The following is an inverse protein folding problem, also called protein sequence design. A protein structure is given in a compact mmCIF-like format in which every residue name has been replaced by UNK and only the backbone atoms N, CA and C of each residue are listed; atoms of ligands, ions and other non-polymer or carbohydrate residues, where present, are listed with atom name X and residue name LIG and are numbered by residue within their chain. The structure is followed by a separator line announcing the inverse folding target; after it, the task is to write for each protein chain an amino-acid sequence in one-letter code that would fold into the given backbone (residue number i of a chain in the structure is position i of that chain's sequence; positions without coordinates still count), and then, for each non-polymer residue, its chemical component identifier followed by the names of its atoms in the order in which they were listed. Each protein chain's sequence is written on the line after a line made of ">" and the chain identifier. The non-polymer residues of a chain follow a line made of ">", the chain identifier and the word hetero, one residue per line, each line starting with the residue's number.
data_IF_491873665479
#
_entry.id   IF_491873665479
#
_cell.length_a   1.000
_cell.length_b   1.000
_cell.length_c   1.000
_cell.angle_alpha   90.00
_cell.angle_beta   90.00
_cell.angle_gamma   90.00
#
_symmetry.space_group_name_H-M   'P 1'
#
loop_
_entity.id
_entity.type
_entity.pdbx_description
1 polymer ?
#
# COMPACT_ATOMS: atom_id res chain seq x y z
N UNK A 1 -29.52 -26.71 -44.79
CA UNK A 1 -28.12 -26.57 -44.56
C UNK A 1 -28.29 -24.67 -44.78
N UNK A 2 -28.67 -24.43 -45.05
CA UNK A 2 -28.59 -22.58 -44.89
C UNK A 2 -28.66 -21.54 -43.77
N UNK A 3 -29.34 -22.32 -42.65
CA UNK A 3 -30.28 -21.62 -41.53
C UNK A 3 -28.43 -21.69 -40.37
N UNK A 4 -27.74 -22.74 -41.04
CA UNK A 4 -26.68 -23.27 -40.13
C UNK A 4 -25.26 -21.83 -40.41
N UNK A 5 -24.90 -21.34 -41.88
CA UNK A 5 -24.15 -20.84 -42.33
C UNK A 5 -24.61 -19.18 -42.16
N UNK A 6 -25.89 -19.23 -42.23
CA UNK A 6 -26.80 -17.24 -41.78
C UNK A 6 -26.45 -17.62 -40.57
N UNK A 7 -26.67 -18.15 -39.35
CA UNK A 7 -26.12 -18.08 -38.25
C UNK A 7 -24.65 -17.74 -37.84
N UNK A 8 -23.61 -18.39 -38.37
CA UNK A 8 -22.12 -18.14 -38.48
C UNK A 8 -21.78 -16.63 -38.86
N UNK A 9 -22.21 -16.44 -40.54
CA UNK A 9 -22.10 -15.58 -41.12
C UNK A 9 -22.19 -13.71 -39.73
N UNK A 10 -23.67 -14.41 -39.23
CA UNK A 10 -24.14 -12.72 -38.34
C UNK A 10 -23.02 -13.26 -37.04
N UNK A 11 -22.54 -14.11 -36.84
CA UNK A 11 -21.64 -14.41 -35.91
C UNK A 11 -20.49 -13.82 -35.96
N UNK A 12 -19.87 -13.92 -36.91
CA UNK A 12 -18.73 -13.57 -37.71
C UNK A 12 -18.73 -11.81 -37.95
N UNK A 13 -20.16 -11.37 -38.29
CA UNK A 13 -20.01 -10.04 -38.43
C UNK A 13 -20.47 -9.66 -37.24
N UNK A 14 -21.04 -9.72 -36.20
CA UNK A 14 -21.16 -9.60 -34.63
C UNK A 14 -19.74 -9.31 -33.86
N UNK A 15 -18.82 -10.44 -34.52
CA UNK A 15 -17.21 -10.04 -33.82
C UNK A 15 -16.28 -9.22 -34.34
N UNK A 16 -16.76 -8.88 -35.31
CA UNK A 16 -15.98 -8.15 -36.61
C UNK A 16 -16.23 -6.53 -36.10
N UNK A 17 -17.78 -6.23 -35.60
CA UNK A 17 -18.48 -4.98 -35.05
C UNK A 17 -17.87 -4.60 -33.87
N UNK A 18 -17.57 -5.99 -32.99
CA UNK A 18 -17.19 -5.56 -31.22
C UNK A 18 -15.74 -5.53 -31.85
N UNK A 19 -14.81 -6.10 -32.74
CA UNK A 19 -13.56 -5.98 -32.66
C UNK A 19 -13.07 -4.47 -33.11
N UNK A 20 -13.90 -3.77 -34.36
CA UNK A 20 -13.82 -1.94 -34.76
C UNK A 20 -14.74 -1.55 -33.87
N UNK A 21 -15.60 -1.53 -32.58
CA UNK A 21 -15.66 -0.94 -31.29
C UNK A 21 -14.54 -0.72 -30.40
N UNK A 22 -13.65 -1.64 -30.10
CA UNK A 22 -12.35 -1.51 -29.49
C UNK A 22 -11.31 -0.13 -30.47
N UNK A 23 -11.57 0.84 -29.49
CA UNK A 23 -10.96 1.96 -29.87
C UNK A 23 -9.12 1.62 -30.05
N UNK A 24 -8.90 1.64 -30.83
CA UNK A 24 -7.18 1.74 -30.92
C UNK A 24 -6.71 2.23 -30.24
N UNK A 25 -5.86 1.56 -28.84
CA UNK A 25 -5.20 2.71 -27.86
C UNK A 25 -4.27 3.15 -28.71
N UNK A 26 -3.84 4.53 -28.74
CA UNK A 26 -2.84 5.55 -29.47
C UNK A 26 -2.00 5.12 -29.08
N UNK A 27 -1.54 4.97 -27.83
CA UNK A 27 -0.29 5.01 -27.13
C UNK A 27 -0.21 3.83 -26.04
N UNK A 28 0.67 3.26 -25.89
CA UNK A 28 0.71 2.05 -24.71
C UNK A 28 1.24 2.99 -23.52
N UNK A 29 1.60 4.20 -23.34
CA UNK A 29 1.74 4.74 -22.34
C UNK A 29 1.91 6.28 -22.59
N UNK A 30 1.35 6.45 -21.93
CA UNK A 30 1.56 8.23 -21.47
C UNK A 30 2.92 8.72 -21.53
N UNK A 31 3.37 9.52 -22.10
CA UNK A 31 4.47 10.46 -21.53
C UNK A 31 4.56 11.25 -20.14
N UNK A 32 3.76 11.37 -19.25
CA UNK A 32 4.20 11.99 -18.16
C UNK A 32 3.63 10.67 -17.06
N UNK A 33 3.53 9.34 -17.46
CA UNK A 33 3.57 8.44 -17.22
C UNK A 33 4.70 7.30 -17.00
N UNK A 34 5.87 8.05 -17.57
CA UNK A 34 7.23 7.63 -17.21
C UNK A 34 7.76 7.41 -15.89
N UNK A 35 7.32 6.79 -15.37
CA UNK A 35 7.78 5.92 -13.75
C UNK A 35 9.23 5.85 -13.68
N UNK A 36 9.94 5.40 -14.40
CA UNK A 36 11.41 5.47 -14.05
C UNK A 36 12.43 6.88 -14.35
N UNK A 37 11.77 7.82 -14.84
CA UNK A 37 12.13 9.26 -15.12
C UNK A 37 12.00 10.13 -14.17
N UNK A 38 10.28 9.57 -14.10
CA UNK A 38 9.65 11.10 -12.98
C UNK A 38 9.04 10.92 -11.87
N UNK A 39 9.47 9.64 -11.84
CA UNK A 39 8.48 9.08 -10.36
C UNK A 39 9.32 9.72 -8.65
N UNK A 40 8.67 9.89 -8.02
CA UNK A 40 8.85 10.18 -6.91
C UNK A 40 10.28 9.25 -6.16
N UNK A 41 9.78 8.68 -6.42
CA UNK A 41 10.77 6.76 -5.93
C UNK A 41 12.55 7.20 -6.55
N UNK A 42 12.75 7.51 -7.95
CA UNK A 42 14.27 7.68 -8.40
C UNK A 42 14.19 9.27 -8.20
N UNK A 43 13.41 10.36 -8.33
CA UNK A 43 14.14 11.34 -7.75
C UNK A 43 14.22 11.98 -6.45
N UNK A 44 13.22 12.51 -6.29
CA UNK A 44 12.64 13.08 -4.87
C UNK A 44 13.27 12.10 -3.27
N UNK A 45 13.23 10.87 -3.50
CA UNK A 45 13.66 9.80 -2.68
C UNK A 45 15.44 10.19 -2.66
N UNK A 46 16.03 9.53 -3.80
CA UNK A 46 17.46 9.72 -3.58
C UNK A 46 18.00 10.97 -4.00
N UNK A 47 17.35 12.06 -4.09
CA UNK A 47 17.53 13.34 -3.64
C UNK A 47 17.48 13.80 -1.87
N UNK A 48 16.39 13.45 -1.43
CA UNK A 48 16.57 13.39 0.31
C UNK A 48 17.32 12.18 0.49
N UNK A 49 17.62 11.36 0.46
CA UNK A 49 18.60 10.25 1.04
C UNK A 49 20.26 10.67 0.68
N UNK A 50 20.37 11.62 -0.10
CA UNK A 50 21.87 11.79 -0.26
C UNK A 50 22.18 13.26 0.54
N UNK A 51 20.77 14.13 0.13
CA UNK A 51 21.22 15.66 0.46
C UNK A 51 20.43 16.39 1.83
N UNK A 52 19.30 15.25 2.25
CA UNK A 52 18.71 15.41 3.68
C UNK A 52 17.74 14.65 4.35
N UNK A 53 19.06 13.62 4.91
CA UNK A 53 18.32 12.62 5.88
C UNK A 53 17.33 13.06 6.92
N UNK A 54 17.19 14.01 7.29
CA UNK A 54 15.88 14.16 8.29
C UNK A 54 14.75 14.18 7.66
N UNK A 55 14.53 15.28 6.06
CA UNK A 55 13.46 15.14 5.35
C UNK A 55 13.08 13.76 4.90
N UNK A 56 13.89 12.98 4.58
CA UNK A 56 13.87 11.60 4.24
C UNK A 56 13.28 10.65 5.43
N UNK A 57 13.47 11.21 6.54
CA UNK A 57 12.86 10.35 7.67
C UNK A 57 11.48 11.00 7.84
N UNK A 58 11.16 12.43 7.57
CA UNK A 58 9.78 12.83 7.83
C UNK A 58 9.20 12.54 6.81
N UNK A 59 9.99 12.23 5.03
CA UNK A 59 9.02 11.83 4.23
C UNK A 59 8.41 10.19 4.20
N UNK A 60 9.25 9.25 4.87
CA UNK A 60 8.38 7.97 4.83
C UNK A 60 8.02 7.59 6.31
N UNK A 61 8.72 8.50 7.45
CA UNK A 61 8.64 8.42 8.87
C UNK A 61 9.51 7.10 9.52
N UNK A 62 10.41 7.10 8.64
CA UNK A 62 11.73 6.04 8.82
C UNK A 62 13.31 6.45 8.49
N UNK A 63 13.89 6.36 9.29
CA UNK A 63 15.22 6.53 8.48
C UNK A 63 16.06 5.75 7.53
N UNK A 64 16.74 6.27 6.56
CA UNK A 64 17.31 5.70 5.48
C UNK A 64 17.86 4.31 5.77
N UNK A 65 19.13 3.61 6.49
CA UNK A 65 19.35 2.42 7.77
C UNK A 65 18.29 1.46 8.02
N UNK A 66 17.57 1.93 8.38
CA UNK A 66 16.07 1.43 8.98
C UNK A 66 15.42 0.72 7.81
N UNK A 67 14.82 2.04 6.29
CA UNK A 67 14.18 0.91 5.23
C UNK A 67 15.84 0.36 4.45
N UNK A 68 16.66 0.36 4.69
CA UNK A 68 17.75 -0.53 3.42
C UNK A 68 18.02 -2.33 4.34
N UNK A 69 17.59 -2.02 5.61
CA UNK A 69 17.66 -3.37 6.39
C UNK A 69 16.10 -4.13 6.22
N UNK A 70 15.47 -3.27 6.34
CA UNK A 70 14.02 -3.41 6.17
C UNK A 70 13.83 -4.15 4.66
N UNK A 71 14.51 -3.28 4.08
CA UNK A 71 14.39 -3.89 2.68
C UNK A 71 15.15 -5.01 2.01
N UNK A 72 16.03 -5.40 2.60
CA UNK A 72 16.92 -6.85 2.63
C UNK A 72 15.85 -7.75 3.27
N UNK A 73 15.69 -7.41 4.18
CA UNK A 73 14.65 -8.44 4.93
C UNK A 73 13.43 -8.99 3.90
N UNK A 74 12.79 -8.31 3.32
CA UNK A 74 11.23 -8.47 2.76
C UNK A 74 11.84 -8.45 0.98
N UNK A 75 12.94 -8.47 0.49
CA UNK A 75 13.38 -8.18 -0.83
C UNK A 75 13.15 -9.47 -1.65
N UNK A 76 13.28 -10.42 -0.96
CA UNK A 76 13.39 -12.05 -2.02
C UNK A 76 11.76 -11.99 -1.93
N UNK A 77 10.38 -11.47 -1.13
CA UNK A 77 9.17 -11.22 -1.05
C UNK A 77 8.52 -10.36 -2.07
N UNK A 78 9.11 -9.38 -2.13
CA UNK A 78 8.04 -8.69 -2.95
C UNK A 78 9.04 -8.12 -4.76
N UNK A 79 10.19 -9.05 -4.28
CA UNK A 79 10.64 -9.09 -6.35
C UNK A 79 9.76 -9.42 -7.00
N UNK A 80 9.44 -9.14 -8.37
CA UNK A 80 8.93 -9.23 -9.51
C UNK A 80 9.75 -9.40 -10.53
N UNK A 81 10.00 -10.19 -11.42
CA UNK A 81 10.36 -10.00 -13.15
C UNK A 81 9.34 -9.51 -13.90
N UNK A 82 10.77 -8.96 -14.80
CA UNK A 82 10.10 -8.24 -16.16
C UNK A 82 9.28 -9.12 -17.00
N UNK A 83 8.47 -8.18 -17.40
CA UNK A 83 7.51 -8.86 -18.68
C UNK A 83 7.91 -7.90 -19.64
N UNK A 84 7.69 -8.88 -21.17
CA UNK A 84 8.12 -8.39 -22.27
C UNK A 84 7.31 -6.77 -22.84
N UNK A 85 6.18 -7.25 -22.01
CA UNK A 85 5.29 -5.70 -22.14
C UNK A 85 5.50 -4.63 -20.86
N UNK A 86 5.86 -4.75 -19.81
CA UNK A 86 6.55 -3.88 -19.05
C UNK A 86 7.61 -4.10 -17.79
N UNK A 87 8.05 -3.25 -17.36
CA UNK A 87 9.18 -3.76 -16.22
C UNK A 87 8.45 -4.17 -15.07
N UNK A 88 8.98 -4.66 -14.22
CA UNK A 88 8.31 -4.80 -12.95
C UNK A 88 8.71 -3.28 -11.68
N UNK A 89 7.82 -3.65 -10.86
CA UNK A 89 7.97 -2.74 -9.74
C UNK A 89 9.05 -2.91 -9.05
N UNK A 90 10.12 -2.38 -8.61
CA UNK A 90 11.29 -3.07 -8.06
C UNK A 90 10.74 -2.84 -6.51
N UNK A 91 11.61 -3.84 -5.75
CA UNK A 91 10.95 -4.29 -4.19
C UNK A 91 11.25 -3.05 -3.44
N UNK A 92 12.34 -2.07 -3.50
CA UNK A 92 12.52 -0.73 -3.22
C UNK A 92 11.15 0.14 -2.97
N UNK A 93 10.93 0.42 -4.37
CA UNK A 93 9.98 1.33 -4.74
C UNK A 93 8.20 0.88 -4.14
N UNK A 94 8.06 -0.73 -4.09
CA UNK A 94 7.09 -0.89 -3.52
C UNK A 94 7.57 -0.77 -2.07
N UNK A 95 8.08 -1.17 -2.07
CA UNK A 95 8.20 -0.76 0.02
C UNK A 95 8.23 0.98 0.65
N UNK A 96 8.73 1.67 -0.18
CA UNK A 96 8.47 3.14 -0.41
C UNK A 96 7.17 3.52 -0.40
N UNK A 97 6.53 3.09 -1.50
CA UNK A 97 4.89 3.56 -1.62
C UNK A 97 3.76 3.11 -0.38
N UNK A 98 4.76 1.99 -0.31
CA UNK A 98 3.90 1.36 0.76
C UNK A 98 3.64 2.23 1.92
N UNK A 99 4.76 2.10 2.82
CA UNK A 99 5.32 2.87 3.63
C UNK A 99 5.00 4.66 3.32
N UNK A 100 5.00 5.18 2.32
CA UNK A 100 4.62 6.61 2.39
C UNK A 100 3.06 6.40 2.58
N UNK A 101 1.96 5.76 1.79
CA UNK A 101 0.69 5.69 2.38
C UNK A 101 0.27 5.00 3.66
N UNK A 102 1.45 4.53 4.28
CA UNK A 102 1.02 3.86 6.05
C UNK A 102 1.46 5.06 6.92
N UNK A 103 2.41 5.97 6.42
CA UNK A 103 2.73 7.04 6.83
C UNK A 103 2.38 8.65 7.08
N UNK A 104 1.33 8.68 5.67
CA UNK A 104 0.01 9.62 5.84
C UNK A 104 -0.83 9.39 5.56
N UNK A 105 -1.68 8.18 5.44
CA UNK A 105 -2.90 7.94 4.97
C UNK A 105 -3.68 8.56 3.91
N UNK A 106 -2.62 9.27 3.03
CA UNK A 106 -2.93 9.63 1.46
C UNK A 106 -3.96 8.54 0.87
N UNK A 107 -4.94 9.28 -0.22
CA UNK A 107 -5.40 8.24 -1.08
C UNK A 107 -4.53 7.97 -2.24
N UNK A 108 -4.97 6.95 -2.49
CA UNK A 108 -4.19 6.02 -3.34
C UNK A 108 -4.06 6.78 -4.74
N UNK A 109 -5.12 7.53 -5.17
CA UNK A 109 -5.48 8.85 -6.08
C UNK A 109 -4.50 9.63 -6.06
N UNK A 110 -3.96 9.76 -5.03
CA UNK A 110 -2.94 11.56 -4.78
C UNK A 110 -1.66 10.76 -4.64
N UNK A 111 -1.01 9.56 -4.59
CA UNK A 111 -0.06 8.73 -4.78
C UNK A 111 0.45 8.18 -6.22
N UNK A 112 -0.69 7.83 -7.03
CA UNK A 112 -0.81 7.67 -8.02
C UNK A 112 -0.20 8.72 -8.77
N UNK A 113 -0.27 10.23 -9.13
CA UNK A 113 0.31 11.11 -9.69
C UNK A 113 1.95 11.55 -9.23
N UNK A 114 2.22 11.16 -7.70
CA UNK A 114 3.17 11.10 -7.52
C UNK A 114 4.62 9.88 -7.89
N UNK A 115 3.36 8.92 -7.56
CA UNK A 115 4.62 7.93 -8.11
C UNK A 115 5.03 7.15 -9.18
N UNK A 116 3.32 7.96 -10.05
CA UNK A 116 3.14 7.38 -11.39
C UNK A 116 2.78 6.09 -11.84
N UNK A 117 2.33 5.00 -10.61
CA UNK A 117 1.46 3.78 -11.06
C UNK A 117 0.00 4.03 -10.59
N UNK A 118 -0.36 3.36 -11.62
CA UNK A 118 -1.79 2.90 -11.65
C UNK A 118 -2.51 2.76 -9.77
N UNK A 119 -3.63 3.19 -9.36
CA UNK A 119 -3.99 2.75 -8.51
C UNK A 119 -4.30 1.50 -8.44
N UNK A 120 -4.89 0.65 -9.05
CA UNK A 120 -4.83 -0.61 -9.67
C UNK A 120 -3.71 -1.53 -9.07
N UNK A 121 -2.38 -1.20 -9.16
CA UNK A 121 -1.33 -2.00 -8.69
C UNK A 121 -0.90 -1.13 -7.24
N UNK A 122 -0.88 0.17 -7.00
CA UNK A 122 -1.25 0.10 -5.57
C UNK A 122 -2.01 -0.68 -4.41
N UNK A 123 -3.34 -1.07 -4.92
CA UNK A 123 -4.34 -1.52 -4.72
C UNK A 123 -3.97 -3.09 -3.94
N UNK A 124 -2.81 -3.87 -5.13
CA UNK A 124 -2.42 -4.86 -4.72
C UNK A 124 -0.74 -5.07 -3.94
N UNK A 125 -0.22 -3.95 -4.36
CA UNK A 125 0.91 -3.54 -4.03
C UNK A 125 1.08 -3.43 -2.33
N UNK A 126 0.01 -2.60 -1.28
CA UNK A 126 -0.38 -2.35 -0.13
C UNK A 126 -0.25 -3.28 0.50
N UNK A 127 -1.34 -3.85 0.34
CA UNK A 127 -1.81 -5.03 0.99
C UNK A 127 -0.06 -6.32 0.94
N UNK A 128 0.36 -6.74 -0.21
CA UNK A 128 1.45 -7.60 0.22
C UNK A 128 2.19 -7.31 0.13
N UNK A 129 2.66 -5.95 0.66
CA UNK A 129 4.16 -5.29 1.61
C UNK A 129 3.67 -5.15 2.88
N UNK A 130 2.75 -5.36 3.22
CA UNK A 130 2.33 -5.25 4.87
C UNK A 130 2.27 -6.63 5.00
N UNK A 131 1.77 -7.29 4.26
CA UNK A 131 1.79 -8.89 4.58
C UNK A 131 3.15 -9.42 4.46
N UNK A 132 4.13 -8.97 3.68
CA UNK A 132 5.80 -8.94 3.85
C UNK A 132 6.18 -8.82 4.81
N UNK A 133 6.21 -7.17 4.85
CA UNK A 133 6.62 -6.71 6.26
C UNK A 133 6.06 -7.95 7.68
N UNK A 134 4.93 -7.85 8.11
CA UNK A 134 4.64 -8.91 8.81
C UNK A 134 5.02 -10.35 9.25
N UNK A 135 5.15 -10.78 7.81
CA UNK A 135 5.69 -12.03 8.08
C UNK A 135 7.07 -12.19 8.41
N UNK A 136 7.79 -11.12 7.77
CA UNK A 136 9.57 -11.13 8.73
C UNK A 136 9.40 -10.60 9.84
N UNK A 137 8.79 -10.03 10.54
CA UNK A 137 8.94 -9.25 11.60
C UNK A 137 8.01 -9.73 12.97
N UNK A 138 7.35 -10.20 12.74
CA UNK A 138 6.26 -10.76 13.53
C UNK A 138 7.23 -11.58 14.70
N UNK A 139 8.11 -12.11 14.75
CA UNK A 139 9.08 -12.75 15.84
C UNK A 139 9.68 -12.08 16.22
N UNK A 140 10.14 -11.25 15.62
CA UNK A 140 11.29 -10.16 16.38
C UNK A 140 10.53 -9.36 17.38
N UNK A 141 9.01 -8.96 17.08
CA UNK A 141 8.56 -7.46 17.30
C UNK A 141 7.69 -7.78 18.52
N UNK A 142 6.52 -9.12 17.66
CA UNK A 142 5.51 -9.29 18.45
C UNK A 142 5.81 -10.34 19.36
N UNK A 143 5.64 -10.09 20.81
CA UNK A 143 5.75 -11.38 22.26
C UNK A 143 4.37 -10.89 22.62
N UNK A 144 3.70 -12.06 22.74
CA UNK A 144 2.32 -12.07 23.32
C UNK A 144 2.71 -13.14 24.62
N UNK A 145 2.60 -12.26 26.14
CA UNK A 145 2.38 -13.15 27.07
C UNK A 145 1.74 -14.73 27.30
N UNK A 146 2.57 -15.59 27.46
CA UNK A 146 2.41 -16.83 27.01
C UNK A 146 1.72 -17.96 28.76
N UNK A 147 2.15 -17.00 29.50
CA UNK A 147 2.00 -17.67 31.25
C UNK A 147 1.26 -16.75 31.83
N UNK A 148 0.71 -17.31 33.02
CA UNK A 148 0.07 -16.22 34.33
C UNK A 148 1.38 -15.41 34.70
N UNK A 149 2.66 -15.75 35.04
CA UNK A 149 3.57 -15.08 35.33
C UNK A 149 4.27 -13.65 34.59
N UNK A 150 4.13 -13.53 33.29
CA UNK A 150 3.56 -12.74 32.34
C UNK A 150 2.39 -12.14 32.41
N UNK A 151 1.41 -12.09 32.50
CA UNK A 151 0.33 -11.50 32.55
C UNK A 151 0.36 -10.48 34.25
N UNK A 152 0.55 -11.48 34.88
CA UNK A 152 0.92 -10.75 36.16
C UNK A 152 1.95 -9.88 36.18
N UNK A 153 3.32 -10.15 35.70
CA UNK A 153 4.14 -9.27 35.21
C UNK A 153 3.75 -7.52 34.82
N UNK A 154 3.03 -7.84 33.69
CA UNK A 154 2.62 -6.78 32.76
C UNK A 154 1.32 -5.62 33.49
N UNK A 155 0.43 -6.77 34.31
CA UNK A 155 -0.34 -5.61 35.15
C UNK A 155 0.53 -5.28 36.05
N UNK A 156 1.55 -5.14 37.12
CA UNK A 156 1.94 -4.81 38.09
C UNK A 156 2.76 -3.76 37.38
N UNK A 157 3.34 -3.63 36.02
CA UNK A 157 3.82 -2.42 35.73
C UNK A 157 2.98 -1.43 35.15
N UNK A 158 1.55 -1.68 34.89
CA UNK A 158 0.67 -0.91 34.88
C UNK A 158 0.28 -0.24 36.39
N UNK A 159 -0.05 -0.83 37.14
CA UNK A 159 -0.52 -0.62 38.46
C UNK A 159 0.94 0.68 39.09
N UNK A 160 2.16 -0.19 38.58
CA UNK A 160 3.41 0.74 39.17
C UNK A 160 3.38 2.15 38.56
N UNK A 161 3.17 2.50 37.65
CA UNK A 161 3.13 3.31 36.19
C UNK A 161 1.78 4.42 36.14
N UNK A 162 0.69 3.69 36.52
CA UNK A 162 -0.61 4.48 35.99
C UNK A 162 -1.59 4.20 37.54
N UNK A 163 -1.32 3.36 38.14
CA UNK A 163 -2.16 3.02 38.97
C UNK A 163 -3.21 1.98 38.82
N UNK A 164 -2.77 1.28 37.43
CA UNK A 164 -3.98 0.83 36.94
C UNK A 164 -3.56 -0.84 37.32
N UNK A 165 -4.50 -1.11 38.49
CA UNK A 165 -4.76 -2.79 39.00
C UNK A 165 -5.16 -3.64 38.03
N UNK A 166 -4.70 -4.52 37.82
CA UNK A 166 -5.00 -5.70 36.69
C UNK A 166 -5.13 -4.91 35.20
N UNK A 167 -4.44 -4.27 34.95
CA UNK A 167 -4.58 -3.58 33.79
C UNK A 167 -3.82 -4.92 33.03
N UNK A 168 -3.71 -5.78 31.92
CA UNK A 168 -2.68 -6.02 31.14
C UNK A 168 -2.42 -6.22 29.29
N UNK A 169 -2.94 -4.08 29.29
CA UNK A 169 -2.86 -3.93 27.91
C UNK A 169 -3.31 -2.35 27.63
N UNK A 170 -2.86 -1.65 27.07
CA UNK A 170 -3.81 -0.66 26.31
C UNK A 170 -3.67 -0.74 25.10
N UNK A 171 -4.87 -0.33 24.16
CA UNK A 171 -5.30 0.05 22.68
C UNK A 171 -5.82 1.56 22.87
N UNK A 172 -4.23 1.97 22.03
CA UNK A 172 -4.83 3.46 21.49
C UNK A 172 -5.94 3.91 20.76
N UNK A 173 -6.37 4.54 20.44
CA UNK A 173 -7.50 4.76 19.79
C UNK A 173 -7.56 5.25 18.10
N UNK A 174 -8.33 3.64 17.62
CA UNK A 174 -8.65 4.20 16.27
C UNK A 174 -9.69 5.06 15.48
N UNK A 175 -9.10 5.65 14.70
CA UNK A 175 -10.15 6.19 13.86
C UNK A 175 -10.87 6.00 13.38
N UNK A 176 -12.67 5.08 13.67
CA UNK A 176 -13.73 4.42 13.24
C UNK A 176 -14.56 5.36 12.52
N UNK A 177 -14.66 5.66 11.17
CA UNK A 177 -15.29 6.27 10.29
C UNK A 177 -16.86 5.40 10.42
N UNK A 178 -17.65 6.30 11.32
CA UNK A 178 -19.32 6.44 11.52
C UNK A 178 -20.20 6.78 10.67
N UNK A 179 -20.50 5.62 9.76
CA UNK A 179 -21.81 6.30 9.27
C UNK A 179 -22.72 7.26 9.85
N UNK A 180 -22.76 8.89 9.94
CA UNK A 180 -24.07 9.05 11.00
C UNK A 180 -25.01 8.66 10.32
N UNK A 181 -26.28 8.61 10.96
CA UNK A 181 -28.11 8.33 10.81
C UNK A 181 -27.97 9.51 10.19
N UNK A 182 -29.20 9.55 9.21
CA UNK A 182 -29.77 10.78 8.53
C UNK A 182 -30.71 11.56 9.74
N UNK A 183 -30.07 12.74 9.39
CA UNK A 183 -30.86 13.62 10.52
C UNK A 183 -30.11 14.37 11.47
N UNK A 184 -28.80 13.35 11.79
CA UNK A 184 -28.63 13.76 13.03
C UNK A 184 -27.34 14.55 13.62
N UNK A 185 -27.62 15.75 12.26
CA UNK A 185 -27.03 17.06 12.66
C UNK A 185 -25.25 17.42 12.92
N UNK A 186 -24.82 18.03 13.58
CA UNK A 186 -23.90 17.93 13.70
C UNK A 186 -22.85 17.00 15.18
N UNK A 187 -23.67 16.16 15.20
CA UNK A 187 -23.34 15.31 16.67
C UNK A 187 -22.33 13.86 16.41
N UNK A 188 -22.22 13.77 14.95
CA UNK A 188 -21.37 12.93 14.36
C UNK A 188 -20.24 13.39 13.66
N UNK A 189 -19.96 14.58 13.50
CA UNK A 189 -18.94 15.49 13.14
C UNK A 189 -17.77 15.54 13.76
N UNK A 190 -16.77 14.57 13.24
CA UNK A 190 -14.97 14.48 14.10
C UNK A 190 -14.65 16.00 13.79
N UNK A 191 -14.84 17.14 14.37
CA UNK A 191 -13.92 18.32 14.45
C UNK A 191 -12.17 18.31 14.85
N UNK A 192 -11.38 16.86 15.06
CA UNK A 192 -10.16 16.89 14.81
C UNK A 192 -9.87 16.01 13.63
#
# INVERSE_FOLDING_TARGET
>A
MEASKIASLISIALIIKRRRKRRRRSLWTREWLKRNERGVFRQLMEELRLEDPEHYRRYLRMDTSKFECLLEKVEMKLTRKDTNMREAIPAGERLALSLRFLATGESYSSLHYQFRISVSSFALIVPEVCQAVFDVMKDEFLHFPENEEEWLAIAAGFEDVWQLPHCIGAADGKHVRILHPRNSGSVFYNYK
#
